data_IF_100049654007
#
_entry.id   IF_100049654007
#
_cell.length_a   1.000
_cell.length_b   1.000
_cell.length_c   1.000
_cell.angle_alpha   90.00
_cell.angle_beta   90.00
_cell.angle_gamma   90.00
#
_symmetry.space_group_name_H-M   'P 1'
#
loop_
_entity.id
_entity.type
_entity.pdbx_description
1 polymer ?
#
# COMPACT_ATOMS: atom_id res chain seq x y z
N UNK A 1 -28.81 -56.44 12.48
CA UNK A 1 -28.62 -55.10 12.50
C UNK A 1 -29.41 -54.85 11.34
N UNK A 2 -30.21 -54.52 10.88
CA UNK A 2 -31.25 -53.86 9.67
C UNK A 2 -30.39 -53.13 8.57
N UNK A 3 -29.99 -53.85 7.39
CA UNK A 3 -28.63 -53.43 6.48
C UNK A 3 -29.87 -52.10 5.55
N UNK A 4 -28.99 -50.74 5.60
CA UNK A 4 -29.20 -50.11 4.92
C UNK A 4 -29.73 -49.85 3.42
N UNK A 5 -30.91 -49.76 3.32
CA UNK A 5 -30.96 -50.26 1.28
C UNK A 5 -30.21 -49.44 1.08
N UNK A 6 -29.83 -49.25 -0.23
CA UNK A 6 -29.06 -48.35 -0.80
C UNK A 6 -30.17 -47.84 -2.23
N UNK A 7 -30.64 -46.34 -1.96
CA UNK A 7 -31.26 -46.28 -3.02
C UNK A 7 -30.67 -45.90 -4.36
N UNK A 8 -30.35 -45.93 -5.53
CA UNK A 8 -29.41 -45.25 -6.42
C UNK A 8 -30.03 -44.50 -6.85
N UNK A 9 -31.23 -43.91 -7.20
CA UNK A 9 -32.05 -42.35 -7.52
C UNK A 9 -32.25 -41.59 -6.95
N UNK A 10 -31.56 -41.32 -5.40
CA UNK A 10 -31.48 -40.29 -4.48
C UNK A 10 -29.43 -40.17 -4.51
N UNK A 11 -28.82 -40.36 -4.91
CA UNK A 11 -27.55 -40.79 -4.75
C UNK A 11 -26.86 -39.39 -4.40
N UNK A 12 -26.89 -38.46 -3.70
CA UNK A 12 -25.96 -37.40 -3.22
C UNK A 12 -24.84 -37.99 -3.44
N UNK A 13 -23.71 -37.71 -4.23
CA UNK A 13 -22.73 -38.11 -3.97
C UNK A 13 -22.37 -37.44 -2.35
N UNK A 14 -21.72 -38.38 -2.02
CA UNK A 14 -21.24 -38.36 -0.69
C UNK A 14 -19.86 -37.85 -0.45
N UNK A 15 -19.57 -36.55 -1.44
CA UNK A 15 -17.89 -35.76 -1.80
C UNK A 15 -17.64 -35.27 0.01
N UNK A 16 -16.51 -35.82 0.44
CA UNK A 16 -15.86 -35.03 1.20
C UNK A 16 -15.54 -33.83 1.18
N UNK A 17 -16.31 -33.21 2.50
CA UNK A 17 -16.28 -31.92 2.43
C UNK A 17 -15.34 -31.41 3.55
N UNK A 18 -13.73 -31.42 3.07
CA UNK A 18 -12.92 -31.54 3.80
C UNK A 18 -12.03 -30.82 2.10
N UNK A 19 -11.60 -29.33 2.04
CA UNK A 19 -11.06 -29.11 0.82
C UNK A 19 -9.63 -29.47 0.94
N UNK A 20 -8.70 -30.20 0.27
CA UNK A 20 -7.85 -30.98 0.01
C UNK A 20 -6.29 -29.51 0.04
N UNK A 21 -6.66 -28.41 -0.33
CA UNK A 21 -5.63 -27.78 -0.84
C UNK A 21 -4.91 -26.87 1.00
N UNK A 22 -6.29 -27.09 1.53
CA UNK A 22 -5.96 -26.06 3.05
C UNK A 22 -5.60 -27.29 3.92
N UNK A 23 -4.06 -26.36 4.96
CA UNK A 23 -3.68 -27.81 5.41
C UNK A 23 -4.23 -27.43 6.85
N UNK A 24 -4.24 -28.51 7.79
CA UNK A 24 -4.64 -28.04 8.89
C UNK A 24 -3.45 -27.83 9.89
N UNK A 25 -4.05 -26.96 11.03
CA UNK A 25 -2.68 -25.97 11.73
C UNK A 25 -1.89 -26.84 12.16
N UNK A 26 -2.11 -27.79 12.81
CA UNK A 26 -1.75 -28.92 13.52
C UNK A 26 -0.43 -29.81 13.04
N UNK A 27 -0.38 -29.63 11.58
CA UNK A 27 0.22 -30.54 10.48
C UNK A 27 1.08 -29.15 9.83
N UNK A 28 1.05 -28.02 10.49
CA UNK A 28 2.01 -27.31 10.04
C UNK A 28 3.59 -26.93 10.26
N UNK A 29 3.74 -27.76 11.77
CA UNK A 29 5.26 -28.27 11.97
C UNK A 29 4.91 -29.60 12.80
N UNK A 30 5.31 -30.41 12.52
CA UNK A 30 5.53 -31.88 12.96
C UNK A 30 6.46 -32.22 13.80
N UNK A 31 7.55 -30.88 14.62
CA UNK A 31 8.06 -31.46 15.93
C UNK A 31 7.16 -31.19 17.04
N UNK A 32 8.11 -31.61 18.16
CA UNK A 32 7.45 -32.14 19.16
C UNK A 32 7.35 -30.78 20.29
N UNK A 33 8.58 -29.95 19.45
CA UNK A 33 8.79 -28.51 20.28
C UNK A 33 7.79 -27.57 19.52
N UNK A 34 7.00 -27.47 18.59
CA UNK A 34 6.25 -26.94 17.72
C UNK A 34 5.15 -26.24 19.26
N UNK A 35 4.44 -25.53 18.53
CA UNK A 35 3.21 -24.56 19.23
C UNK A 35 2.23 -25.87 19.24
N UNK A 36 1.03 -25.52 20.46
CA UNK A 36 0.41 -26.38 20.92
C UNK A 36 -0.87 -25.61 20.32
N UNK A 37 -2.20 -26.22 19.48
CA UNK A 37 -2.87 -26.88 19.27
C UNK A 37 -4.10 -27.09 20.25
N UNK A 38 -5.27 -26.21 20.56
CA UNK A 38 -6.18 -27.04 20.78
C UNK A 38 -7.46 -27.45 20.10
N UNK A 39 -7.20 -28.78 19.95
CA UNK A 39 -8.56 -29.48 19.35
C UNK A 39 -10.23 -29.21 19.76
N UNK A 40 -10.51 -28.86 20.85
CA UNK A 40 -11.59 -28.29 21.28
C UNK A 40 -11.93 -27.00 20.74
N UNK A 41 -11.23 -26.12 20.96
CA UNK A 41 -11.59 -24.97 20.23
C UNK A 41 -10.79 -24.54 18.66
N UNK A 42 -9.93 -25.44 18.28
CA UNK A 42 -9.72 -25.36 17.20
C UNK A 42 -8.52 -24.35 16.60
N UNK A 43 -8.03 -23.95 17.78
CA UNK A 43 -6.92 -22.83 18.16
C UNK A 43 -5.18 -23.31 18.16
N UNK A 44 -4.43 -22.20 17.32
CA UNK A 44 -3.64 -21.98 18.08
C UNK A 44 -2.85 -20.76 18.90
N UNK A 45 -2.32 -20.90 19.37
CA UNK A 45 -1.51 -19.62 20.42
C UNK A 45 -0.31 -19.00 19.61
N UNK A 46 0.44 -19.33 19.47
CA UNK A 46 1.89 -19.40 18.41
C UNK A 46 2.28 -19.68 17.36
N UNK A 47 3.03 -18.68 16.47
CA UNK A 47 3.26 -19.18 15.29
C UNK A 47 4.33 -20.82 15.14
N UNK A 48 3.50 -21.80 14.03
CA UNK A 48 4.26 -23.00 14.46
C UNK A 48 5.76 -22.94 13.49
N UNK A 49 5.75 -22.31 12.82
CA UNK A 49 7.06 -21.80 12.45
C UNK A 49 8.05 -20.17 12.86
N UNK A 50 8.73 -20.86 14.16
CA UNK A 50 9.20 -19.06 14.48
C UNK A 50 10.25 -19.11 14.15
N UNK A 51 10.89 -19.85 13.37
CA UNK A 51 12.50 -19.78 13.06
C UNK A 51 12.74 -19.28 11.58
N UNK A 52 11.42 -19.25 10.06
CA UNK A 52 11.38 -19.04 8.95
C UNK A 52 10.52 -17.80 9.11
N UNK A 53 10.74 -16.29 8.78
CA UNK A 53 9.63 -15.31 8.83
C UNK A 53 8.87 -15.41 7.34
N UNK A 54 9.35 -16.00 6.44
CA UNK A 54 8.90 -16.06 5.23
C UNK A 54 7.58 -16.90 4.66
N UNK A 55 7.82 -17.75 5.32
CA UNK A 55 6.18 -18.65 5.27
C UNK A 55 5.27 -18.25 6.24
N UNK A 56 5.01 -16.99 6.36
CA UNK A 56 3.87 -16.71 7.47
C UNK A 56 2.55 -16.74 6.69
N UNK A 57 2.37 -17.66 5.82
CA UNK A 57 1.34 -17.56 5.40
C UNK A 57 -0.06 -18.03 5.85
N UNK A 58 -0.32 -18.72 7.02
CA UNK A 58 -0.88 -18.81 7.93
C UNK A 58 -0.21 -17.79 9.48
N UNK A 59 -1.26 -16.25 9.59
CA UNK A 59 -0.71 -15.38 10.60
C UNK A 59 -0.98 -15.97 11.90
N UNK A 60 -0.50 -16.13 13.05
CA UNK A 60 -1.46 -16.37 13.85
C UNK A 60 -2.63 -16.25 14.74
N UNK A 61 -3.25 -17.00 15.40
CA UNK A 61 -4.73 -16.33 15.29
C UNK A 61 -4.46 -15.33 16.62
N UNK A 62 -3.70 -15.05 16.93
CA UNK A 62 -3.17 -14.22 17.99
C UNK A 62 -2.99 -12.89 17.53
N UNK A 63 -2.32 -12.90 16.41
CA UNK A 63 -1.63 -11.67 15.03
C UNK A 63 -3.05 -11.55 14.80
N UNK A 64 -3.73 -11.98 13.86
CA UNK A 64 -5.24 -11.84 13.54
C UNK A 64 -6.07 -11.10 14.37
N UNK A 65 -6.04 -11.74 15.86
CA UNK A 65 -7.25 -10.87 16.78
C UNK A 65 -7.00 -9.62 17.40
N UNK A 66 -5.66 -9.18 17.30
CA UNK A 66 -5.08 -7.80 17.97
C UNK A 66 -5.03 -6.97 16.27
N UNK A 67 -5.02 -7.89 15.24
CA UNK A 67 -4.73 -6.71 13.41
C UNK A 67 -6.10 -6.38 12.86
N UNK A 68 -5.73 -5.36 12.34
CA UNK A 68 -6.78 -4.55 11.47
C UNK A 68 -7.41 -3.69 12.38
N UNK A 69 -8.94 -4.13 12.60
CA UNK A 69 -9.74 -2.64 13.36
C UNK A 69 -9.70 -3.04 14.74
N UNK A 70 -9.63 -3.91 15.19
CA UNK A 70 -8.96 -4.65 16.79
C UNK A 70 -8.42 -3.44 17.24
N UNK A 71 -7.00 -2.99 16.47
CA UNK A 71 -6.07 -2.33 16.96
C UNK A 71 -6.62 -0.92 16.81
N UNK A 72 -7.56 -0.36 16.17
CA UNK A 72 -8.25 1.01 16.30
C UNK A 72 -9.04 1.13 17.04
N UNK A 73 -9.84 0.03 17.27
CA UNK A 73 -10.55 -0.02 18.19
C UNK A 73 -10.46 0.21 19.99
N UNK A 74 -8.80 -0.71 20.24
CA UNK A 74 -8.44 -0.47 21.17
C UNK A 74 -8.01 0.68 21.54
N UNK A 75 -7.19 1.84 20.22
CA UNK A 75 -6.71 2.83 20.23
C UNK A 75 -8.50 4.06 21.19
N UNK A 76 -9.33 3.86 20.07
CA UNK A 76 -10.42 4.72 20.80
C UNK A 76 -10.71 4.68 21.56
N UNK A 77 -11.00 3.15 22.22
CA UNK A 77 -10.95 3.05 23.60
C UNK A 77 -9.77 3.85 24.90
N UNK A 78 -8.87 3.43 24.56
CA UNK A 78 -7.41 4.06 25.53
C UNK A 78 -8.12 5.89 25.23
N UNK A 79 -8.07 6.14 23.91
CA UNK A 79 -8.72 8.00 23.36
C UNK A 79 -9.97 8.20 24.65
N UNK A 80 -10.95 7.04 24.50
CA UNK A 80 -12.38 7.71 25.57
C UNK A 80 -11.65 7.65 27.72
N UNK A 81 -10.95 6.47 27.60
CA UNK A 81 -10.56 6.87 28.79
C UNK A 81 -9.98 7.91 29.45
N UNK A 82 -8.60 8.37 28.18
CA UNK A 82 -8.30 9.50 28.64
C UNK A 82 -8.68 11.12 28.59
N UNK A 83 -9.76 10.99 27.47
CA UNK A 83 -10.68 12.03 27.86
C UNK A 83 -11.51 12.32 28.97
N UNK A 84 -12.13 10.62 29.44
CA UNK A 84 -13.01 10.93 30.68
C UNK A 84 -11.78 11.57 31.74
N UNK A 85 -10.67 11.17 32.12
CA UNK A 85 -9.45 11.33 33.22
C UNK A 85 -9.39 13.01 32.98
N UNK A 86 -9.81 13.58 31.75
CA UNK A 86 -9.93 15.24 31.70
C UNK A 86 -11.30 16.11 31.31
N UNK A 87 -12.13 14.88 31.99
CA UNK A 87 -13.24 15.48 32.46
C UNK A 87 -14.50 15.57 31.12
N UNK A 88 -13.68 14.88 29.96
CA UNK A 88 -15.01 14.93 28.87
C UNK A 88 -15.91 13.42 28.92
N UNK A 89 -16.89 13.43 29.25
CA UNK A 89 -18.06 12.67 28.92
C UNK A 89 -17.71 11.96 27.61
N UNK A 90 -16.85 10.62 27.26
CA UNK A 90 -16.99 9.85 26.04
C UNK A 90 -17.05 8.63 26.42
N UNK A 91 -18.40 8.15 25.95
CA UNK A 91 -18.12 6.82 26.37
C UNK A 91 -18.61 5.73 24.77
N UNK A 92 -17.64 4.58 24.63
CA UNK A 92 -17.41 4.39 23.52
C UNK A 92 -18.68 3.47 22.91
N UNK A 93 -19.39 2.11 24.15
CA UNK A 93 -20.04 1.95 24.28
C UNK A 93 -21.68 2.10 24.11
N UNK A 94 -21.98 3.49 24.96
CA UNK A 94 -22.88 4.77 24.90
C UNK A 94 -23.01 5.45 23.60
N UNK A 95 -22.11 5.90 23.24
CA UNK A 95 -22.02 6.91 21.68
C UNK A 95 -21.36 6.99 20.73
N UNK A 96 -20.52 5.56 20.07
CA UNK A 96 -19.51 5.35 19.36
C UNK A 96 -19.66 6.57 18.46
N UNK A 97 -20.82 6.81 17.62
CA UNK A 97 -20.56 7.68 16.84
C UNK A 97 -19.55 8.92 17.33
N UNK A 98 -20.26 9.72 18.59
CA UNK A 98 -19.84 10.92 18.57
C UNK A 98 -18.49 10.06 19.30
N UNK A 99 -17.75 9.39 19.51
CA UNK A 99 -16.68 9.16 20.43
C UNK A 99 -15.40 9.02 19.09
N UNK A 100 -16.41 8.03 18.10
CA UNK A 100 -15.12 8.13 17.09
C UNK A 100 -15.17 9.35 15.98
N UNK A 101 -16.10 10.57 16.49
CA UNK A 101 -15.88 11.70 15.49
C UNK A 101 -14.98 12.85 16.56
N UNK A 102 -15.11 12.56 17.66
CA UNK A 102 -14.22 13.49 18.15
C UNK A 102 -12.35 12.77 18.14
N UNK A 103 -12.21 11.74 18.13
CA UNK A 103 -11.30 11.03 17.99
C UNK A 103 -10.93 11.36 16.35
N UNK A 104 -11.15 11.51 15.79
CA UNK A 104 -10.63 11.80 14.18
C UNK A 104 -10.35 13.48 14.23
N UNK A 105 -11.31 14.19 15.00
CA UNK A 105 -10.48 15.42 15.41
C UNK A 105 -9.31 15.86 16.10
N UNK A 106 -9.69 14.99 16.70
CA UNK A 106 -7.92 15.11 17.95
C UNK A 106 -6.88 14.54 16.89
N UNK A 107 -7.06 13.61 15.73
CA UNK A 107 -6.59 12.71 15.01
C UNK A 107 -5.51 13.93 14.21
N UNK A 108 -6.72 14.83 13.91
CA UNK A 108 -6.08 16.01 12.62
C UNK A 108 -5.50 16.92 13.57
N UNK A 109 -6.33 17.75 14.62
CA UNK A 109 -5.48 18.22 15.88
C UNK A 109 -3.88 18.04 16.44
N UNK A 110 -3.86 17.31 16.56
CA UNK A 110 -2.52 16.19 16.68
C UNK A 110 -1.96 16.51 15.74
N UNK A 111 -2.14 16.15 14.41
CA UNK A 111 -0.82 16.44 13.04
C UNK A 111 -0.74 17.59 12.88
N UNK A 112 -1.55 18.53 13.04
CA UNK A 112 -1.60 20.12 12.72
C UNK A 112 -0.33 20.22 13.99
N UNK A 113 -0.54 19.87 15.45
CA UNK A 113 0.05 20.63 16.41
C UNK A 113 1.56 19.77 15.64
N UNK A 114 1.88 18.90 15.57
CA UNK A 114 3.19 18.02 15.13
C UNK A 114 3.49 18.93 13.85
N UNK A 115 2.93 19.46 13.14
CA UNK A 115 3.68 20.25 11.90
C UNK A 115 4.06 21.22 12.42
N UNK A 116 3.01 22.34 13.26
CA UNK A 116 3.46 23.28 13.77
C UNK A 116 5.11 23.51 14.40
N UNK A 117 5.13 22.33 15.44
CA UNK A 117 6.00 21.91 16.17
C UNK A 117 6.99 21.73 15.52
N UNK A 118 7.04 21.29 14.56
CA UNK A 118 8.22 20.82 13.38
C UNK A 118 8.49 22.39 13.11
N UNK A 119 8.13 23.10 12.06
CA UNK A 119 7.69 24.50 11.69
C UNK A 119 8.82 25.59 12.81
N UNK A 120 8.16 25.65 14.25
CA UNK A 120 8.80 26.43 15.25
C UNK A 120 10.05 25.90 15.24
N UNK A 121 10.55 24.40 15.57
CA UNK A 121 11.45 24.12 15.63
C UNK A 121 12.72 24.48 14.62
N UNK A 122 12.18 24.39 12.76
CA UNK A 122 12.63 24.89 12.25
C UNK A 122 13.00 26.09 11.76
N UNK A 123 12.07 27.23 12.66
CA UNK A 123 12.24 28.48 12.37
C UNK A 123 13.06 28.89 13.52
N UNK A 124 13.94 28.47 14.19
CA UNK A 124 14.69 28.40 15.75
C UNK A 124 15.85 28.12 15.33
N UNK A 125 16.24 27.18 14.82
CA UNK A 125 17.35 26.51 14.84
C UNK A 125 17.64 26.55 13.59
N UNK A 126 16.86 26.86 12.52
CA UNK A 126 17.39 26.87 10.88
C UNK A 126 17.77 25.14 10.35
N UNK A 127 18.57 24.93 8.77
CA UNK A 127 18.05 23.22 8.64
C UNK A 127 17.50 23.52 7.17
N UNK A 128 16.65 23.82 6.93
CA UNK A 128 15.82 24.12 5.50
C UNK A 128 16.99 24.09 4.36
N UNK A 129 18.37 24.29 3.90
CA UNK A 129 18.83 23.12 2.97
C UNK A 129 19.72 22.12 3.41
N UNK A 130 19.33 21.50 4.30
CA UNK A 130 19.68 20.12 4.72
C UNK A 130 18.72 19.06 3.72
N UNK A 131 17.06 19.69 3.72
CA UNK A 131 15.76 18.78 3.42
C UNK A 131 16.03 18.57 1.90
N UNK A 132 16.79 19.88 0.86
CA UNK A 132 16.96 19.32 -0.19
C UNK A 132 17.84 18.63 -0.24
N UNK A 133 18.06 17.26 -0.86
CA UNK A 133 18.40 16.50 -1.06
C UNK A 133 19.19 16.15 -2.45
N UNK A 134 20.42 16.86 -2.63
CA UNK A 134 21.06 16.85 -3.87
C UNK A 134 21.00 15.58 -4.55
N UNK A 135 20.18 15.71 -6.51
CA UNK A 135 19.84 14.67 -6.86
C UNK A 135 20.96 13.49 -6.56
N UNK A 136 20.83 12.30 -7.01
CA UNK A 136 21.47 10.60 -6.77
C UNK A 136 22.65 11.04 -7.32
N UNK A 137 22.86 11.13 -8.16
CA UNK A 137 23.94 11.47 -9.35
C UNK A 137 25.13 12.16 -8.72
N UNK A 138 25.23 13.60 -7.93
CA UNK A 138 25.35 14.47 -6.95
C UNK A 138 25.86 13.61 -5.55
N UNK A 139 25.07 12.63 -5.00
CA UNK A 139 25.50 12.06 -4.16
C UNK A 139 26.55 11.05 -3.93
N UNK A 140 25.93 10.16 -4.96
CA UNK A 140 26.66 8.58 -5.64
C UNK A 140 28.38 8.76 -6.29
N UNK A 141 28.30 10.56 -6.75
CA UNK A 141 29.17 10.87 -8.18
C UNK A 141 29.11 9.28 -8.87
N UNK A 142 28.28 9.23 -9.41
CA UNK A 142 28.26 8.20 -10.31
C UNK A 142 27.16 8.46 -11.79
N UNK A 143 27.78 8.95 -12.79
CA UNK A 143 27.56 9.37 -13.86
C UNK A 143 26.37 7.75 -14.74
N UNK A 144 26.43 6.77 -14.09
CA UNK A 144 26.02 5.81 -14.78
C UNK A 144 24.81 5.72 -13.51
N UNK A 145 23.33 5.32 -14.64
CA UNK A 145 21.62 5.18 -15.12
C UNK A 145 22.10 3.51 -14.95
N UNK A 146 21.36 2.77 -14.12
CA UNK A 146 21.53 1.22 -14.48
C UNK A 146 20.21 1.69 -15.36
N UNK A 147 19.84 0.70 -16.27
CA UNK A 147 18.72 0.45 -17.47
C UNK A 147 18.79 -1.13 -17.98
N UNK A 148 17.46 -1.78 -17.54
CA UNK A 148 17.15 -2.96 -18.09
C UNK A 148 16.23 -2.72 -19.22
N UNK A 149 16.02 -3.41 -20.06
CA UNK A 149 15.41 -3.90 -21.40
C UNK A 149 15.24 -4.51 -21.55
N UNK A 150 13.69 -4.89 -22.07
CA UNK A 150 13.15 -6.44 -22.47
C UNK A 150 13.52 -7.03 -23.55
N UNK A 151 13.85 -8.21 -24.26
CA UNK A 151 14.18 -9.10 -25.30
C UNK A 151 13.60 -8.41 -26.60
N UNK A 152 12.42 -7.44 -26.26
CA UNK A 152 12.09 -6.63 -27.65
C UNK A 152 12.31 -5.28 -27.37
N UNK A 153 13.37 -4.94 -26.85
CA UNK A 153 14.16 -3.65 -26.61
C UNK A 153 13.33 -2.22 -26.21
N UNK A 154 11.99 -3.05 -25.37
CA UNK A 154 11.95 -2.03 -24.65
C UNK A 154 11.68 -1.68 -23.38
N UNK A 155 12.43 -0.87 -22.35
CA UNK A 155 12.56 -0.03 -21.30
C UNK A 155 11.79 -1.09 -20.11
N UNK A 156 12.40 -1.82 -18.84
CA UNK A 156 11.25 -2.24 -18.15
C UNK A 156 11.96 -1.72 -16.91
N UNK A 157 12.62 -0.89 -16.58
CA UNK A 157 13.36 -0.10 -15.59
C UNK A 157 14.65 0.45 -16.10
N UNK A 158 14.16 2.13 -15.44
CA UNK A 158 15.24 3.33 -15.74
C UNK A 158 14.17 4.25 -16.48
N UNK A 159 14.81 5.59 -16.39
CA UNK A 159 14.37 6.83 -17.39
C UNK A 159 14.63 6.33 -18.82
N UNK A 160 13.58 6.62 -20.02
CA UNK A 160 14.01 6.47 -20.81
C UNK A 160 15.31 8.21 -21.34
N UNK A 161 16.11 7.69 -22.30
CA UNK A 161 17.21 8.63 -23.11
C UNK A 161 16.42 9.26 -23.51
N UNK A 162 16.74 10.91 -22.83
CA UNK A 162 15.79 12.06 -23.10
C UNK A 162 16.11 12.44 -24.96
N UNK A 163 15.45 12.55 -26.28
CA UNK A 163 15.26 13.06 -27.12
C UNK A 163 16.15 14.10 -27.39
N UNK A 164 17.46 14.10 -27.87
CA UNK A 164 18.36 15.37 -27.90
C UNK A 164 17.02 16.60 -29.12
N UNK A 165 17.07 17.48 -27.59
CA UNK A 165 16.59 18.55 -28.55
C UNK A 165 17.62 19.93 -28.81
N UNK A 166 17.58 20.52 -30.09
CA UNK A 166 18.76 21.59 -30.77
C UNK A 166 18.29 22.74 -29.49
N UNK A 167 19.31 23.59 -29.58
CA UNK A 167 19.27 24.67 -28.17
C UNK A 167 18.34 25.25 -28.92
N UNK A 168 17.37 25.54 -29.92
CA UNK A 168 16.17 26.58 -30.31
C UNK A 168 14.92 25.62 -30.28
N UNK A 169 14.01 26.44 -29.96
CA UNK A 169 12.35 26.24 -29.41
C UNK A 169 12.46 25.54 -30.57
N UNK A 170 12.08 23.95 -30.66
CA UNK A 170 11.63 23.10 -32.02
C UNK A 170 10.35 22.39 -31.55
N UNK A 171 9.30 22.51 -32.78
CA UNK A 171 7.99 22.07 -32.94
C UNK A 171 7.16 23.19 -31.84
N UNK A 172 7.24 24.34 -32.15
CA UNK A 172 6.18 25.11 -31.48
C UNK A 172 5.72 25.70 -32.45
N UNK A 173 4.10 25.38 -31.76
CA UNK A 173 2.63 25.71 -32.46
C UNK A 173 2.61 26.99 -32.30
N UNK A 174 2.25 28.31 -33.15
CA UNK A 174 2.21 29.66 -33.04
C UNK A 174 0.54 29.67 -33.02
N UNK A 175 -0.10 30.39 -32.76
CA UNK A 175 -1.48 30.77 -33.14
C UNK A 175 -2.50 29.31 -33.31
N UNK A 176 -2.91 28.69 -32.83
CA UNK A 176 -3.68 27.68 -32.76
C UNK A 176 -3.69 26.73 -34.25
N UNK A 177 -2.67 26.67 -34.83
CA UNK A 177 -2.06 25.95 -36.29
C UNK A 177 -1.50 24.19 -35.39
N UNK A 178 -2.13 23.57 -36.14
CA UNK A 178 -2.07 21.90 -36.02
C UNK A 178 -0.55 21.84 -36.17
N UNK A 179 0.23 22.38 -37.40
CA UNK A 179 1.45 22.08 -37.94
C UNK A 179 2.64 23.61 -37.83
N UNK A 180 3.61 22.79 -37.71
CA UNK A 180 4.71 23.96 -37.02
C UNK A 180 4.88 24.87 -38.34
N UNK A 181 5.25 26.23 -38.20
CA UNK A 181 5.88 27.23 -39.50
C UNK A 181 7.04 26.57 -40.29
N UNK A 182 6.68 27.11 -41.62
CA UNK A 182 7.90 26.30 -42.23
C UNK A 182 7.65 25.19 -42.92
N UNK A 183 5.98 24.32 -42.24
CA UNK A 183 6.26 22.91 -42.96
C UNK A 183 5.36 23.06 -44.17
N UNK A 184 5.23 23.98 -45.06
CA UNK A 184 4.48 24.36 -46.28
C UNK A 184 5.19 25.31 -47.20
N UNK A 185 5.72 25.27 -48.45
CA UNK A 185 6.26 26.13 -48.80
C UNK A 185 5.80 26.37 -50.66
N UNK A 186 5.36 28.10 -50.99
CA UNK A 186 4.95 27.95 -52.40
C UNK A 186 5.03 29.42 -52.94
N UNK A 187 5.70 29.53 -53.70
CA UNK A 187 6.10 30.43 -54.75
C UNK A 187 6.94 31.89 -53.94
N UNK A 188 7.42 30.97 -53.44
CA UNK A 188 8.98 31.91 -51.99
C UNK A 188 8.24 32.42 -51.17
N UNK A 189 7.16 31.94 -50.74
CA UNK A 189 6.42 32.20 -49.18
C UNK A 189 6.28 30.84 -48.34
N UNK A 190 7.19 30.78 -47.12
CA UNK A 190 6.77 30.10 -46.34
C UNK A 190 5.30 29.67 -45.50
N UNK A 191 4.69 29.10 -45.11
CA UNK A 191 3.19 29.18 -44.47
C UNK A 191 3.32 27.48 -43.69
N UNK A 192 1.95 27.68 -42.86
CA UNK A 192 1.76 26.22 -42.59
C UNK A 192 0.76 25.15 -43.14
N UNK A 193 1.64 23.86 -42.96
CA UNK A 193 0.79 23.49 -43.72
C UNK A 193 -0.65 23.17 -43.93
N UNK A 194 -1.31 22.99 -42.69
CA UNK A 194 -2.58 23.17 -42.00
C UNK A 194 -3.45 24.05 -42.34
N UNK A 195 -2.93 25.23 -43.12
CA UNK A 195 -3.88 25.95 -43.99
C UNK A 195 -4.08 26.27 -45.18
N UNK A 196 -3.04 24.93 -45.86
CA UNK A 196 -3.47 24.18 -47.59
C UNK A 196 -4.08 23.54 -47.64
N UNK A 197 -5.05 23.26 -47.24
CA UNK A 197 -6.39 21.83 -47.39
C UNK A 197 -7.19 22.49 -48.90
#
# INVERSE_FOLDING_TARGET
MPGQKFDAHNRMSTRNLRIREDTAKYLLNLSETSTHYDPKTRSMRDDPNKISRDNRLMANNEFERSSGEAAEFEKLQIFAWQAEERGKNIHLQANPTQGALYHKQFKEETHEARINARKKILDKYGGEKHFIVPPKELLYAQTEHYVEYSRDGKLIKGKEKPVSLSRYPENQLVNNHTQIFGSWWHDGHWGYACCHQ
#
